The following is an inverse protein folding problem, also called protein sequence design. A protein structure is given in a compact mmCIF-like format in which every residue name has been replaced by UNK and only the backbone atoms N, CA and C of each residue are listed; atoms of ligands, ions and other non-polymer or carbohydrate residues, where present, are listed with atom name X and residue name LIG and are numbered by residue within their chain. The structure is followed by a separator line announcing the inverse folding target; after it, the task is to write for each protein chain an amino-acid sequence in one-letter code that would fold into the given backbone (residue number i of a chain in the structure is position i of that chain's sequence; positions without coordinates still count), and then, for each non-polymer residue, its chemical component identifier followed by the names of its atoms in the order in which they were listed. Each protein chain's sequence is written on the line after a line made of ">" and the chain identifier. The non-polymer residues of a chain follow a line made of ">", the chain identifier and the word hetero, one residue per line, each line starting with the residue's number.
data_IF_926573804025
#
_entry.id   IF_926573804025
#
_cell.length_a   1.000
_cell.length_b   1.000
_cell.length_c   1.000
_cell.angle_alpha   90.00
_cell.angle_beta   90.00
_cell.angle_gamma   90.00
#
_symmetry.space_group_name_H-M   'P 1'
#
loop_
_entity.id
_entity.type
_entity.pdbx_description
1 polymer ?
#
# COMPACT_ATOMS: atom_id res chain seq x y z
N UNK A 1 6.30 1.95 -13.84
CA UNK A 1 5.98 1.75 -15.11
C UNK A 1 7.03 0.56 -16.00
N UNK A 2 7.17 0.34 -17.03
CA UNK A 2 8.43 -0.45 -17.71
C UNK A 2 9.53 0.48 -18.20
N UNK A 3 10.75 0.48 -17.77
CA UNK A 3 11.83 1.28 -18.07
C UNK A 3 11.90 1.50 -19.72
N UNK A 4 11.40 2.72 -19.85
CA UNK A 4 11.18 2.97 -21.97
C UNK A 4 12.85 3.71 -22.33
N UNK A 5 13.76 4.06 -20.67
CA UNK A 5 15.13 4.71 -21.48
C UNK A 5 16.21 4.58 -20.29
N UNK A 6 17.21 4.65 -20.57
CA UNK A 6 18.39 4.98 -19.54
C UNK A 6 17.81 6.21 -18.25
N UNK A 7 17.25 6.92 -18.39
CA UNK A 7 17.08 8.15 -17.45
C UNK A 7 15.71 8.13 -17.40
N UNK A 8 15.25 7.07 -17.50
CA UNK A 8 13.42 6.71 -16.91
C UNK A 8 14.13 5.91 -15.56
N UNK A 9 13.76 6.72 -14.47
CA UNK A 9 13.92 6.52 -12.86
C UNK A 9 12.85 5.34 -12.20
N UNK A 10 12.19 5.34 -13.32
CA UNK A 10 10.96 4.10 -12.79
C UNK A 10 9.50 4.82 -11.80
N UNK A 11 10.04 5.78 -11.38
CA UNK A 11 9.01 6.53 -10.58
C UNK A 11 7.93 7.38 -11.39
N UNK A 12 6.50 7.10 -10.55
CA UNK A 12 5.43 7.96 -10.99
C UNK A 12 5.39 8.44 -9.49
N UNK A 13 5.13 10.58 -10.32
CA UNK A 13 4.56 10.92 -8.76
C UNK A 13 3.68 10.54 -8.40
N UNK A 14 3.33 11.16 -7.07
CA UNK A 14 2.29 11.03 -6.26
C UNK A 14 1.35 11.94 -6.92
N UNK A 15 -0.15 12.27 -7.20
CA UNK A 15 -0.96 12.65 -7.80
C UNK A 15 -2.24 12.24 -7.84
N UNK A 16 -3.21 13.21 -7.65
CA UNK A 16 -4.66 13.05 -7.66
C UNK A 16 -5.11 11.85 -8.47
N UNK A 17 -4.11 12.42 -9.50
CA UNK A 17 -4.51 11.07 -11.21
C UNK A 17 -3.81 10.25 -10.91
N UNK A 18 -3.04 9.96 -10.71
CA UNK A 18 -1.96 8.49 -10.28
C UNK A 18 -2.90 7.82 -8.75
N UNK A 19 -3.13 8.13 -7.92
CA UNK A 19 -3.76 7.82 -7.04
C UNK A 19 -4.93 7.37 -7.70
N UNK A 20 -5.77 8.29 -8.79
CA UNK A 20 -7.27 7.48 -9.46
C UNK A 20 -6.68 5.97 -10.36
N UNK A 21 -5.63 6.01 -10.87
CA UNK A 21 -5.67 5.08 -11.68
C UNK A 21 -5.16 3.59 -10.65
N UNK A 22 -4.27 4.01 -9.60
CA UNK A 22 -4.04 3.22 -8.37
C UNK A 22 -5.23 2.52 -8.24
N UNK A 23 -5.99 3.31 -7.27
CA UNK A 23 -7.57 2.86 -7.11
C UNK A 23 -8.28 1.68 -8.15
N UNK A 24 -8.40 2.09 -9.21
CA UNK A 24 -9.14 1.51 -10.18
C UNK A 24 -8.31 0.22 -10.36
N UNK A 25 -6.99 -0.37 -10.14
CA UNK A 25 -6.44 -1.35 -10.07
C UNK A 25 -6.44 -2.65 -9.00
N UNK A 26 -6.72 -1.38 -7.91
CA UNK A 26 -6.95 -2.06 -7.01
C UNK A 26 -8.20 -2.96 -6.74
N UNK A 27 -9.16 -2.04 -7.53
CA UNK A 27 -10.80 -2.56 -7.57
C UNK A 27 -10.95 -3.73 -8.34
N UNK A 28 -9.32 -3.64 -9.29
CA UNK A 28 -9.39 -4.75 -10.10
C UNK A 28 -8.87 -5.91 -9.85
N UNK A 29 -7.39 -6.24 -8.86
CA UNK A 29 -7.06 -6.93 -8.05
C UNK A 29 -7.49 -7.58 -6.91
N UNK A 30 -8.57 -6.62 -5.96
CA UNK A 30 -9.32 -7.26 -4.71
C UNK A 30 -10.27 -6.28 -5.11
N UNK A 31 -11.49 -6.96 -5.84
CA UNK A 31 -12.70 -6.31 -6.01
C UNK A 31 -13.93 -6.36 -4.87
N UNK A 32 -13.97 -5.40 -4.88
CA UNK A 32 -15.51 -5.67 -3.38
C UNK A 32 -16.61 -4.79 -4.18
N UNK A 33 -17.90 -5.19 -3.60
CA UNK A 33 -19.26 -4.72 -4.03
C UNK A 33 -19.58 -3.11 -3.88
N UNK A 34 -19.11 -2.79 -2.48
CA UNK A 34 -19.11 -1.12 -1.75
C UNK A 34 -17.38 -0.36 -2.29
N UNK A 35 -17.26 -0.04 -3.17
CA UNK A 35 -15.67 0.30 -2.99
C UNK A 35 -14.93 1.67 -2.40
N UNK A 36 -14.65 1.85 -1.41
CA UNK A 36 -14.42 2.90 -0.65
C UNK A 36 -13.92 4.07 -1.29
N UNK A 37 -14.34 5.47 -0.97
CA UNK A 37 -14.63 7.20 -1.75
C UNK A 37 -13.05 7.50 -1.55
N UNK A 38 -12.61 7.70 -2.45
CA UNK A 38 -11.04 8.98 -2.21
C UNK A 38 -11.24 10.12 -1.85
N UNK A 39 -10.93 10.90 -0.34
CA UNK A 39 -11.02 12.18 0.22
C UNK A 39 -9.28 12.69 -0.02
N UNK A 40 -9.03 13.82 -1.24
CA UNK A 40 -7.96 14.41 -1.41
C UNK A 40 -7.72 15.72 -0.65
N UNK A 41 -8.81 15.94 0.49
CA UNK A 41 -9.05 16.71 1.66
C UNK A 41 -7.63 16.99 2.79
N UNK A 42 -7.25 15.96 2.56
CA UNK A 42 -6.28 15.30 3.88
C UNK A 42 -6.90 13.73 4.20
N UNK A 43 -5.54 13.83 5.20
CA UNK A 43 -5.47 12.73 6.23
C UNK A 43 -6.85 12.08 6.99
N UNK A 44 -7.36 13.34 8.07
CA UNK A 44 -8.03 13.06 9.16
C UNK A 44 -10.30 13.99 8.12
N UNK A 45 -10.44 12.92 8.03
CA UNK A 45 -11.84 13.08 7.26
C UNK A 45 -12.72 13.19 8.43
N UNK A 46 -12.38 12.83 9.90
CA UNK A 46 -13.21 13.65 10.82
C UNK A 46 -14.08 11.91 11.62
N UNK A 47 -13.29 10.87 11.38
CA UNK A 47 -13.53 9.60 11.44
C UNK A 47 -14.28 9.05 12.91
N UNK A 48 -15.45 8.81 13.14
CA UNK A 48 -15.76 8.48 14.27
C UNK A 48 -15.39 7.15 15.05
N UNK A 49 -14.82 6.25 14.07
CA UNK A 49 -14.51 4.88 14.61
C UNK A 49 -13.18 4.30 14.16
N UNK A 50 -12.32 5.35 13.68
CA UNK A 50 -11.10 5.05 13.45
C UNK A 50 -10.24 6.30 14.00
N UNK A 51 -8.82 6.31 14.42
CA UNK A 51 -7.70 7.19 14.87
C UNK A 51 -7.21 7.90 12.52
N UNK A 52 -7.06 8.96 12.84
CA UNK A 52 -6.40 9.37 11.64
C UNK A 52 -4.77 9.11 11.16
N UNK A 53 -4.47 8.53 10.63
CA UNK A 53 -3.32 8.01 10.19
C UNK A 53 -2.63 8.98 8.79
N UNK A 54 -1.69 9.42 9.53
CA UNK A 54 -1.27 10.38 8.06
C UNK A 54 0.29 9.25 7.43
N UNK A 55 0.11 9.93 6.21
CA UNK A 55 -0.44 10.44 4.98
C UNK A 55 -1.94 9.47 4.73
N UNK A 56 -2.07 8.79 4.63
CA UNK A 56 -3.23 7.85 4.63
C UNK A 56 -4.08 7.16 6.03
N UNK A 57 -5.51 7.57 5.70
CA UNK A 57 -6.10 7.08 6.87
C UNK A 57 -7.59 6.02 5.75
N UNK A 58 -7.72 5.10 7.03
CA UNK A 58 -9.78 4.71 6.42
C UNK A 58 -9.93 4.65 7.22
N UNK A 59 -11.25 5.32 7.23
CA UNK A 59 -12.21 5.75 7.75
C UNK A 59 -13.51 4.61 7.76
N UNK A 60 -13.83 3.33 8.36
CA UNK A 60 -14.89 2.60 8.22
C UNK A 60 -16.05 3.07 8.40
N UNK A 61 -16.99 3.89 9.31
CA UNK A 61 -18.20 4.33 9.28
C UNK A 61 -18.54 4.75 8.01
N UNK A 62 -17.79 5.79 7.24
CA UNK A 62 -18.02 6.83 5.89
C UNK A 62 -17.25 6.18 5.01
N UNK A 63 -16.72 4.93 4.69
CA UNK A 63 -16.03 3.68 3.88
C UNK A 63 -15.02 5.16 2.84
N UNK A 64 -14.25 5.94 3.63
CA UNK A 64 -13.99 6.73 3.30
C UNK A 64 -12.27 6.26 3.30
N UNK A 65 -11.04 6.56 2.00
CA UNK A 65 -9.71 6.74 2.39
C UNK A 65 -9.39 8.06 2.32
N UNK A 66 -8.80 8.51 3.52
CA UNK A 66 -8.27 10.39 3.24
C UNK A 66 -7.10 9.96 2.76
N UNK A 67 -6.66 11.22 2.06
CA UNK A 67 -5.33 11.60 1.44
C UNK A 67 -4.78 12.73 1.47
N UNK A 68 -3.42 12.87 2.63
CA UNK A 68 -2.35 13.90 2.47
C UNK A 68 -1.93 13.62 1.00
N UNK A 69 -2.16 14.62 0.13
CA UNK A 69 -1.42 14.21 -1.10
C UNK A 69 0.02 14.81 -1.10
N UNK A 70 0.11 16.10 -0.44
CA UNK A 70 1.56 16.35 -0.55
C UNK A 70 2.53 15.47 0.48
N UNK A 71 1.63 14.98 1.70
CA UNK A 71 2.82 14.22 2.52
C UNK A 71 2.94 12.92 2.12
N UNK A 72 2.18 12.40 1.44
CA UNK A 72 2.20 11.36 0.80
C UNK A 72 2.75 11.28 -0.59
N UNK A 73 3.14 12.43 -1.20
CA UNK A 73 3.83 12.76 -2.17
C UNK A 73 5.74 12.55 -1.72
N UNK A 74 5.75 13.00 -0.82
CA UNK A 74 7.01 13.42 0.20
C UNK A 74 6.82 11.87 0.66
N UNK A 75 6.74 10.77 0.78
CA UNK A 75 7.17 9.72 1.62
C UNK A 75 6.92 8.85 0.04
N UNK A 76 6.86 9.21 -0.86
CA UNK A 76 7.15 8.72 -2.29
C UNK A 76 8.35 9.12 -2.75
N UNK A 77 9.41 10.07 -2.07
CA UNK A 77 10.26 10.47 -2.93
C UNK A 77 11.42 9.68 -2.85
N UNK A 78 12.34 9.13 -3.86
CA UNK A 78 13.15 8.37 -3.39
C UNK A 78 14.74 9.13 -3.01
N UNK A 79 15.24 8.45 -1.85
CA UNK A 79 16.12 9.06 -0.53
C UNK A 79 17.35 9.30 -1.80
N UNK A 80 17.84 10.18 -2.04
CA UNK A 80 19.34 10.59 -2.38
C UNK A 80 20.55 10.48 -1.83
N UNK A 81 21.51 9.47 -2.09
CA UNK A 81 22.31 8.67 -1.21
C UNK A 81 23.22 10.07 -1.00
N UNK A 82 23.88 10.53 0.06
CA UNK A 82 24.77 11.30 1.08
C UNK A 82 25.60 10.99 0.51
N UNK A 83 26.59 12.07 0.26
CA UNK A 83 28.18 11.70 -0.17
C UNK A 83 28.96 11.85 0.79
N UNK A 84 29.46 9.77 0.57
CA UNK A 84 30.31 8.74 1.51
C UNK A 84 29.09 7.95 1.97
N UNK A 85 28.21 7.31 1.63
CA UNK A 85 27.44 6.51 1.56
C UNK A 85 27.62 5.35 0.34
N UNK A 86 27.85 3.90 0.74
CA UNK A 86 27.97 3.16 -0.92
C UNK A 86 26.68 2.60 -1.12
N UNK A 87 25.78 2.81 0.01
CA UNK A 87 23.80 2.24 -0.53
C UNK A 87 23.35 3.31 0.41
N UNK A 88 21.90 4.03 0.03
CA UNK A 88 21.27 4.52 0.54
C UNK A 88 20.66 3.20 1.89
N UNK A 89 20.39 3.93 3.65
CA UNK A 89 20.30 3.06 4.25
C UNK A 89 18.60 2.39 4.18
N UNK A 90 17.87 3.39 3.66
CA UNK A 90 16.58 2.84 2.90
C UNK A 90 16.16 3.00 1.47
N UNK A 91 15.41 2.01 0.99
CA UNK A 91 15.34 2.13 -0.61
C UNK A 91 13.86 3.02 -0.02
N UNK A 92 13.64 3.71 -0.77
CA UNK A 92 12.68 4.55 -1.25
C UNK A 92 12.07 5.50 -2.39
N UNK A 93 11.13 5.74 -2.44
CA UNK A 93 10.78 5.87 -3.94
C UNK A 93 8.94 5.85 -3.75
N UNK A 94 8.29 6.08 -5.02
CA UNK A 94 6.46 6.17 -5.45
C UNK A 94 6.31 5.03 -4.70
N UNK A 95 6.52 3.67 -5.09
CA UNK A 95 6.22 2.56 -4.31
C UNK A 95 5.86 2.48 -2.44
N UNK A 96 6.64 3.42 -1.84
CA UNK A 96 6.79 3.36 -0.72
C UNK A 96 5.36 4.43 -0.24
N UNK A 97 4.90 5.09 -1.38
CA UNK A 97 3.74 5.82 -1.16
C UNK A 97 2.53 4.90 -1.64
N UNK A 98 2.56 4.23 -2.64
CA UNK A 98 1.94 3.34 -3.01
C UNK A 98 1.17 2.04 -2.32
N UNK A 99 2.16 1.63 -1.69
CA UNK A 99 2.21 0.28 -1.14
C UNK A 99 1.25 0.71 0.25
N UNK A 100 1.50 2.13 0.99
CA UNK A 100 1.17 2.31 1.87
C UNK A 100 -0.85 2.87 1.56
N UNK A 101 -0.58 3.31 0.68
CA UNK A 101 -1.97 3.59 0.00
C UNK A 101 -2.99 2.62 -0.25
N UNK A 102 -2.63 1.24 -0.90
CA UNK A 102 -2.85 0.28 -0.94
C UNK A 102 -3.69 -0.41 0.18
N UNK A 103 -2.56 -0.55 1.39
CA UNK A 103 -2.76 -1.12 2.19
C UNK A 103 -3.79 -0.50 3.26
N UNK A 104 -4.19 0.65 3.20
CA UNK A 104 -5.33 1.44 3.65
C UNK A 104 -7.05 0.90 2.69
N UNK A 105 -6.65 0.79 1.74
CA UNK A 105 -7.93 0.07 0.39
C UNK A 105 -8.27 -1.16 1.21
N UNK A 106 -6.72 -2.04 0.97
CA UNK A 106 -6.84 -3.91 2.03
C UNK A 106 -7.71 -3.54 3.36
N UNK A 107 -8.51 -2.41 3.80
CA UNK A 107 -8.86 -2.41 5.19
C UNK A 107 -10.57 -2.51 5.02
N UNK A 108 -10.72 -1.62 3.69
CA UNK A 108 -12.20 -1.92 3.13
C UNK A 108 -12.29 -3.34 2.89
N UNK A 109 -11.43 -3.86 2.11
CA UNK A 109 -11.79 -5.25 1.61
C UNK A 109 -11.62 -6.01 2.70
N UNK A 110 -11.25 -5.98 4.17
CA UNK A 110 -11.32 -6.81 4.90
C UNK A 110 -12.52 -6.38 5.52
N UNK A 111 -13.50 -5.22 5.98
CA UNK A 111 -14.44 -4.70 6.07
C UNK A 111 -15.30 -5.39 5.47
N UNK A 112 -15.26 -5.80 4.55
CA UNK A 112 -16.50 -6.24 3.36
C UNK A 112 -16.58 -7.70 3.91
N UNK A 113 -15.07 -8.12 4.31
CA UNK A 113 -15.14 -9.74 4.74
C UNK A 113 -16.18 -10.08 5.92
N UNK A 114 -16.37 -8.92 6.71
CA UNK A 114 -16.99 -8.77 8.17
C UNK A 114 -16.08 -9.11 9.24
N UNK A 115 -14.45 -8.60 8.70
CA UNK A 115 -13.51 -8.94 9.87
C UNK A 115 -12.83 -7.61 10.62
N UNK A 116 -12.81 -7.83 11.77
CA UNK A 116 -11.81 -7.06 12.68
C UNK A 116 -11.12 -6.30 11.96
N UNK A 117 -11.06 -4.76 12.35
CA UNK A 117 -10.17 -3.66 11.50
C UNK A 117 -9.19 -2.86 12.59
N UNK A 118 -9.52 -3.78 14.23
CA UNK A 118 -8.44 -3.00 15.23
C UNK A 118 -7.97 -4.17 15.94
N UNK A 119 -7.05 -4.85 15.40
CA UNK A 119 -6.49 -6.17 16.20
C UNK A 119 -4.83 -6.09 15.36
N UNK A 120 -4.04 -6.88 15.69
CA UNK A 120 -2.67 -7.22 15.17
C UNK A 120 -2.67 -8.37 14.06
N UNK A 121 -4.05 -9.01 13.88
CA UNK A 121 -4.73 -10.26 12.41
C UNK A 121 -4.79 -9.22 11.40
N UNK A 122 -5.35 -7.61 12.22
CA UNK A 122 -5.50 -7.11 10.63
C UNK A 122 -4.59 -6.50 10.27
N UNK A 123 -3.16 -5.57 10.72
CA UNK A 123 -1.92 -5.29 10.55
C UNK A 123 -1.28 -6.47 9.58
N UNK A 124 -1.23 -7.94 9.69
CA UNK A 124 -1.40 -9.18 9.03
C UNK A 124 -1.64 -8.88 7.69
N UNK A 125 -2.91 -9.04 7.80
CA UNK A 125 -3.94 -9.31 6.61
C UNK A 125 -3.81 -7.93 5.40
N UNK A 126 -3.65 -6.47 6.13
CA UNK A 126 -2.97 -5.81 5.19
C UNK A 126 -1.67 -5.17 4.33
N UNK A 127 -0.50 -6.01 5.41
CA UNK A 127 0.35 -6.22 4.99
C UNK A 127 0.28 -7.42 3.54
N UNK A 128 -0.44 -8.68 3.85
CA UNK A 128 -0.27 -9.91 2.77
C UNK A 128 -1.53 -9.16 1.44
N UNK A 129 -2.71 -8.68 1.92
CA UNK A 129 -3.27 -8.37 1.19
C UNK A 129 -2.96 -6.77 -0.17
N UNK A 130 -1.58 -6.38 0.60
CA UNK A 130 -1.09 -5.10 -0.44
C UNK A 130 -0.03 -6.22 -1.01
N UNK A 131 0.35 -7.31 -0.51
CA UNK A 131 1.25 -8.30 -1.61
C UNK A 131 0.90 -8.84 -2.64
N UNK A 132 -1.16 -9.31 -2.79
CA UNK A 132 -1.78 -9.91 -3.61
C UNK A 132 -2.12 -8.40 -4.78
N UNK A 133 -2.03 -6.82 -4.20
CA UNK A 133 -2.00 -6.09 -5.25
C UNK A 133 -0.82 -5.77 -5.71
N UNK A 134 0.39 -5.64 -5.06
CA UNK A 134 2.07 -5.58 -5.37
C UNK A 134 1.99 -6.48 -6.97
N UNK A 135 1.78 -7.95 -6.47
CA UNK A 135 1.52 -9.26 -7.36
C UNK A 135 1.12 -8.51 -8.69
N UNK A 136 -0.21 -8.34 -8.75
CA UNK A 136 -1.04 -7.88 -9.44
C UNK A 136 -0.63 -6.68 -10.62
N UNK A 137 0.24 -5.71 -10.14
CA UNK A 137 0.80 -4.90 -10.51
C UNK A 137 1.62 -5.10 -11.17
N UNK A 138 2.42 -6.14 -11.24
CA UNK A 138 3.75 -7.08 -11.68
C UNK A 138 3.45 -7.22 -13.33
N UNK A 139 4.62 -6.61 -13.96
CA UNK A 139 5.17 -6.92 -15.50
C UNK A 139 3.80 -7.93 -15.84
N UNK A 140 4.79 -9.40 -15.35
CA UNK A 140 4.02 -10.57 -15.87
C UNK A 140 2.68 -10.68 -15.38
N UNK A 141 1.73 -10.30 -14.97
CA UNK A 141 0.98 -10.45 -14.77
C UNK A 141 0.01 -10.29 -16.16
N UNK A 142 -0.71 -11.47 -16.72
CA UNK A 142 -1.58 -11.56 -17.67
C UNK A 142 -2.86 -10.59 -17.67
N UNK A 143 -2.86 -9.66 -16.66
CA UNK A 143 -3.87 -8.85 -16.36
C UNK A 143 -4.01 -7.24 -17.09
N UNK A 144 -4.21 -7.61 -18.44
CA UNK A 144 -3.85 -6.71 -19.96
C UNK A 144 -4.71 -5.04 -19.37
N UNK A 145 -5.60 -5.19 -18.06
CA UNK A 145 -6.70 -4.73 -17.67
C UNK A 145 -6.52 -3.37 -16.86
N UNK A 146 -4.96 -4.23 -16.24
CA UNK A 146 -4.43 -2.87 -15.19
C UNK A 146 -3.71 -1.44 -16.01
N UNK A 147 -4.25 -0.24 -15.43
CA UNK A 147 -3.65 0.75 -15.80
C UNK A 147 -2.33 1.04 -15.31
N UNK A 148 -1.64 0.76 -14.76
CA UNK A 148 -0.53 0.39 -13.63
C UNK A 148 0.32 -0.52 -13.47
N UNK A 149 1.49 -0.19 -13.82
CA UNK A 149 2.35 -1.70 -13.71
C UNK A 149 3.45 -1.11 -12.84
N UNK A 150 4.32 -2.00 -12.15
CA UNK A 150 5.40 -1.99 -11.28
C UNK A 150 6.99 -1.37 -12.09
N UNK A 151 7.07 -0.53 -11.62
CA UNK A 151 8.98 -0.52 -12.33
C UNK A 151 9.99 -1.70 -11.45
N UNK A 152 11.00 -2.14 -12.19
CA UNK A 152 11.73 -2.51 -11.04
C UNK A 152 12.35 -1.98 -10.00
N UNK A 153 12.33 -2.26 -8.94
CA UNK A 153 12.75 -0.91 -7.66
C UNK A 153 11.53 -0.91 -6.51
N UNK A 154 10.19 -0.65 -7.15
CA UNK A 154 8.60 -1.07 -6.21
C UNK A 154 9.20 -2.00 -5.34
N UNK A 155 9.34 -2.83 -5.54
CA UNK A 155 9.23 -4.00 -4.59
C UNK A 155 10.14 -4.07 -3.45
N UNK A 156 11.38 -3.35 -3.60
CA UNK A 156 12.37 -3.48 -3.03
C UNK A 156 11.97 -2.29 -1.87
N UNK A 157 11.44 -0.99 -2.60
CA UNK A 157 10.68 -0.03 -1.47
C UNK A 157 9.22 -0.45 -0.81
N UNK A 158 8.93 -1.19 -1.15
CA UNK A 158 7.54 -1.79 -0.69
C UNK A 158 8.31 -2.55 0.84
N UNK A 159 9.08 -3.34 0.78
CA UNK A 159 9.53 -4.43 1.74
C UNK A 159 10.72 -3.25 2.63
N UNK A 160 11.32 -2.06 2.08
CA UNK A 160 11.77 -1.30 3.23
C UNK A 160 10.82 -0.49 3.87
N UNK A 161 9.56 0.01 3.30
CA UNK A 161 9.08 0.44 3.81
C UNK A 161 8.16 -0.72 4.97
N UNK A 162 7.93 -1.41 5.18
CA UNK A 162 7.09 -2.75 6.11
C UNK A 162 8.51 -3.07 6.95
N UNK A 163 9.66 -2.56 6.72
CA UNK A 163 11.00 -2.43 8.09
C UNK A 163 11.21 -1.60 8.21
N UNK A 164 10.66 -0.65 7.75
CA UNK A 164 11.18 0.66 8.51
C UNK A 164 10.20 1.16 9.41
N UNK A 165 8.81 1.84 8.89
CA UNK A 165 8.16 2.47 9.35
C UNK A 165 6.90 1.14 10.09
N UNK A 166 6.48 0.63 8.57
CA UNK A 166 5.96 -0.81 8.71
C UNK A 166 4.50 -0.53 8.70
N UNK A 167 4.44 1.00 8.13
CA UNK A 167 2.48 1.46 8.36
C UNK A 167 1.87 0.26 7.30
N UNK A 168 2.59 0.09 6.12
CA UNK A 168 1.76 -0.59 5.04
C UNK A 168 0.86 -1.94 6.17
N UNK A 169 2.11 -2.33 7.32
CA UNK A 169 1.38 -3.43 7.51
C UNK A 169 0.83 -3.48 9.19
N UNK A 170 -0.27 -2.56 9.32
CA UNK A 170 -0.85 -1.60 10.33
C UNK A 170 -2.86 -2.15 10.40
N UNK A 171 -2.91 -1.83 11.41
CA UNK A 171 -4.54 -1.92 11.33
C UNK A 171 -5.04 -0.83 11.37
N UNK A 172 -6.42 -0.21 11.36
CA UNK A 172 -6.94 0.78 10.90
C UNK A 172 -6.54 2.66 11.94
N UNK A 173 -5.89 1.46 13.20
CA UNK A 173 -5.58 2.82 13.94
C UNK A 173 -4.00 3.17 13.53
N UNK A 174 -3.47 2.59 13.05
CA UNK A 174 -1.89 2.22 12.78
C UNK A 174 -1.48 1.86 13.72
N UNK A 175 -1.93 0.71 14.21
CA UNK A 175 -0.86 0.12 15.11
C UNK A 175 -0.22 -1.10 14.55
N UNK A 176 0.85 -0.67 14.21
CA UNK A 176 1.83 -1.34 13.39
C UNK A 176 2.31 -3.14 14.26
N UNK A 177 2.36 -4.20 13.72
CA UNK A 177 3.44 -5.54 14.36
C UNK A 177 5.04 -4.91 14.63
N UNK A 178 5.33 -5.24 15.52
CA UNK A 178 6.73 -4.92 15.88
C UNK A 178 7.51 -5.67 15.35
N UNK A 179 7.01 -7.08 15.38
CA UNK A 179 8.36 -7.84 14.02
C UNK A 179 8.00 -7.68 12.75
N UNK A 180 9.64 -6.86 12.26
CA UNK A 180 9.61 -6.70 10.82
C UNK A 180 9.57 -7.97 10.09
N UNK A 181 10.20 -8.88 10.66
CA UNK A 181 9.88 -10.48 9.84
C UNK A 181 8.74 -10.45 9.90
N UNK A 182 7.73 -10.27 10.49
CA UNK A 182 6.27 -10.62 10.41
C UNK A 182 5.40 -10.05 9.48
N UNK A 183 5.80 -8.79 9.23
CA UNK A 183 5.14 -7.57 8.61
C UNK A 183 6.13 -7.87 7.30
N UNK A 184 7.16 -8.68 6.91
CA UNK A 184 7.61 -9.01 5.39
C UNK A 184 7.02 -10.75 5.34
N UNK A 185 7.14 -11.57 5.76
CA UNK A 185 6.69 -12.94 5.87
C UNK A 185 5.20 -12.84 5.46
N UNK A 186 4.26 -11.70 5.88
CA UNK A 186 3.10 -11.50 5.41
C UNK A 186 2.82 -11.11 4.11
N UNK A 187 2.81 -10.30 3.70
CA UNK A 187 3.55 -9.24 2.13
C UNK A 187 3.85 -10.12 1.25
N UNK A 188 5.08 -11.11 2.04
CA UNK A 188 5.06 -12.06 0.30
C UNK A 188 4.13 -12.98 0.77
N UNK A 189 3.50 -13.64 1.43
CA UNK A 189 2.45 -14.70 1.57
C UNK A 189 1.80 -13.77 0.52
N UNK A 190 1.05 -12.96 0.40
CA UNK A 190 -0.21 -12.48 -0.45
C UNK A 190 0.94 -12.30 -2.36
N UNK A 191 1.93 -12.14 -2.18
CA UNK A 191 2.98 -11.97 -3.15
C UNK A 191 2.57 -13.02 -3.92
N UNK A 192 3.34 -14.61 -2.98
CA UNK A 192 3.50 -15.78 -3.83
C UNK A 192 2.09 -16.62 -3.53
N UNK A 193 1.19 -15.91 -3.02
CA UNK A 193 -0.14 -16.98 -2.47
C UNK A 193 -1.16 -16.29 -2.52
N UNK A 194 -1.30 -15.27 -3.01
CA UNK A 194 -2.34 -14.18 -3.27
C UNK A 194 -3.44 -14.09 -2.38
N UNK A 195 -4.99 -13.48 -2.88
CA UNK A 195 -5.93 -13.58 -1.59
C UNK A 195 -6.07 -15.17 -0.65
N UNK A 196 -6.27 -16.05 -1.27
CA UNK A 196 -6.60 -17.41 -0.44
C UNK A 196 -5.46 -18.11 0.55
N UNK A 197 -4.46 -17.53 0.39
CA UNK A 197 -3.49 -17.37 1.87
C UNK A 197 -3.42 -16.79 2.35
N UNK A 198 -4.11 -15.40 2.55
CA UNK A 198 -3.69 -14.24 3.47
C UNK A 198 -5.31 -14.72 4.27
N UNK A 199 -6.30 -15.68 3.84
CA UNK A 199 -8.02 -15.71 4.32
C UNK A 199 -7.22 -16.74 5.25
N UNK A 200 -6.87 -17.77 4.80
CA UNK A 200 -6.27 -18.83 5.26
C UNK A 200 -5.51 -18.84 6.95
N UNK A 201 -4.12 -17.95 6.46
CA UNK A 201 -3.16 -17.58 7.41
C UNK A 201 -3.12 -16.90 8.05
N UNK A 202 -4.02 -15.63 8.02
CA UNK A 202 -4.48 -14.26 9.07
C UNK A 202 -6.19 -14.64 9.00
N UNK A 203 -6.87 -15.42 9.62
CA UNK A 203 -7.93 -15.53 9.72
C UNK A 203 -8.57 -14.64 10.69
#
# INVERSE_FOLDING_TARGET
>A
QKFDSADDSGELPVTEDSLGAFTRSFETALPVADPPTVDFSGSDTGCTDAEATTPVSYCPSSNTIGVDVEDLAQRGQPETPQRGDILPLNVSGDYSAYVLFASRYTLAVQKEAGQTLDDPQTALRSACLSGVITAALSAESNEAALEIRLSPGDLDEAVSGLLSDGLAASDVNGTTLPSGFSRVDAFRSGVLGGKPLCDSRYS
#
